data_IF_523006995490
#
_entry.id   IF_523006995490
#
_cell.length_a   1.000
_cell.length_b   1.000
_cell.length_c   1.000
_cell.angle_alpha   90.00
_cell.angle_beta   90.00
_cell.angle_gamma   90.00
#
_symmetry.space_group_name_H-M   'P 1'
#
loop_
_entity.id
_entity.type
_entity.pdbx_description
1 polymer ?
#
# COMPACT_ATOMS: atom_id res chain seq x y z
N UNK A 1 -58.52 18.52 -11.50
CA UNK A 1 -58.10 18.26 -9.79
C UNK A 1 -56.95 17.00 -9.68
N UNK A 2 -57.48 15.79 -10.70
CA UNK A 2 -56.21 14.45 -11.15
C UNK A 2 -55.11 15.07 -10.97
N UNK A 3 -54.92 16.16 -11.71
CA UNK A 3 -52.72 15.99 -12.04
C UNK A 3 -52.55 16.71 -11.05
N UNK A 4 -52.73 17.77 -9.89
CA UNK A 4 -52.22 17.89 -8.94
C UNK A 4 -51.66 17.09 -8.00
N UNK A 5 -52.77 16.69 -7.63
CA UNK A 5 -52.95 15.29 -7.16
C UNK A 5 -51.23 14.43 -6.96
N UNK A 6 -51.11 13.77 -8.72
CA UNK A 6 -50.19 13.14 -9.12
C UNK A 6 -49.15 13.74 -8.90
N UNK A 7 -49.03 15.21 -9.29
CA UNK A 7 -48.03 16.26 -9.27
C UNK A 7 -47.10 15.82 -7.53
N UNK A 8 -48.38 15.74 -6.56
CA UNK A 8 -47.44 15.71 -5.43
C UNK A 8 -47.17 14.65 -5.21
N UNK A 9 -48.13 13.57 -5.12
CA UNK A 9 -47.41 12.13 -5.16
C UNK A 9 -46.31 11.89 -5.50
N UNK A 10 -45.42 12.06 -6.91
CA UNK A 10 -44.64 11.89 -7.16
C UNK A 10 -43.37 13.14 -6.68
N UNK A 11 -43.77 14.21 -6.20
CA UNK A 11 -42.57 14.69 -5.35
C UNK A 11 -42.55 14.51 -4.01
N UNK A 12 -43.48 14.23 -3.28
CA UNK A 12 -43.02 12.60 -1.69
C UNK A 12 -42.24 11.89 -2.30
N UNK A 13 -42.50 11.07 -3.28
CA UNK A 13 -41.40 9.81 -3.68
C UNK A 13 -40.24 10.55 -4.10
N UNK A 14 -39.93 11.54 -4.98
CA UNK A 14 -38.65 12.14 -4.93
C UNK A 14 -38.01 12.55 -3.99
N UNK A 15 -38.51 13.50 -3.02
CA UNK A 15 -37.96 13.78 -1.86
C UNK A 15 -37.42 12.43 -0.89
N UNK A 16 -38.30 11.27 -0.97
CA UNK A 16 -38.33 10.10 -0.10
C UNK A 16 -37.31 9.44 -0.49
N UNK A 17 -36.86 9.19 -2.36
CA UNK A 17 -35.38 8.66 -2.91
C UNK A 17 -34.34 9.48 -2.64
N UNK A 18 -34.43 10.89 -2.46
CA UNK A 18 -33.46 12.22 -1.99
C UNK A 18 -33.01 11.73 -1.24
N UNK A 19 -33.99 11.23 0.48
CA UNK A 19 -33.38 11.15 1.64
C UNK A 19 -32.41 9.92 1.85
N UNK A 20 -32.74 8.47 0.56
CA UNK A 20 -32.39 7.84 0.97
C UNK A 20 -30.52 7.39 0.14
N UNK A 21 -30.81 8.71 -0.84
CA UNK A 21 -29.49 9.16 -2.09
C UNK A 21 -28.42 9.92 -1.04
N UNK A 22 -28.91 10.62 -0.40
CA UNK A 22 -28.12 11.29 0.65
C UNK A 22 -26.58 11.05 1.33
N UNK A 23 -27.17 9.71 2.37
CA UNK A 23 -26.43 8.92 2.82
C UNK A 23 -25.66 8.05 1.95
N UNK A 24 -25.50 7.50 0.93
CA UNK A 24 -25.22 6.71 0.06
C UNK A 24 -24.08 7.65 -0.74
N UNK A 25 -24.87 8.68 -1.27
CA UNK A 25 -23.39 9.61 -1.28
C UNK A 25 -22.54 9.84 -0.81
N UNK A 26 -22.55 10.35 0.43
CA UNK A 26 -21.44 10.19 1.81
C UNK A 26 -20.87 9.50 1.83
N UNK A 27 -21.28 8.42 1.85
CA UNK A 27 -20.73 6.95 2.18
C UNK A 27 -19.52 6.61 1.00
N UNK A 28 -20.34 6.80 -0.32
CA UNK A 28 -19.25 7.10 -1.19
C UNK A 28 -17.55 8.26 -1.15
N UNK A 29 -18.62 9.28 -0.91
CA UNK A 29 -17.69 10.44 -0.69
C UNK A 29 -16.13 9.93 0.48
N UNK A 30 -16.99 9.65 1.66
CA UNK A 30 -15.91 8.94 2.63
C UNK A 30 -15.00 7.94 2.19
N UNK A 31 -15.36 6.76 1.71
CA UNK A 31 -14.54 5.67 0.63
C UNK A 31 -13.81 6.43 0.01
N UNK A 32 -13.80 7.15 -0.87
CA UNK A 32 -13.22 7.73 -1.70
C UNK A 32 -11.98 8.74 -1.22
N UNK A 33 -12.62 9.37 -0.19
CA UNK A 33 -11.09 10.09 0.78
C UNK A 33 -10.65 8.79 1.31
N UNK A 34 -11.28 7.85 2.65
CA UNK A 34 -10.00 7.32 3.12
C UNK A 34 -9.25 5.74 2.13
N UNK A 35 -9.52 6.24 0.48
CA UNK A 35 -9.06 5.63 -0.37
C UNK A 35 -7.69 6.57 -0.82
N UNK A 36 -8.39 7.66 -0.50
CA UNK A 36 -7.12 8.97 -1.12
C UNK A 36 -5.95 8.96 -0.28
N UNK A 37 -6.58 8.82 1.36
CA UNK A 37 -5.83 8.71 2.18
C UNK A 37 -4.80 7.00 2.70
N UNK A 38 -4.89 6.28 2.28
CA UNK A 38 -4.50 5.35 1.86
C UNK A 38 -3.39 4.96 0.81
N UNK A 39 -3.50 5.76 -0.31
CA UNK A 39 -2.89 6.01 -1.10
C UNK A 39 -1.70 6.45 -0.89
N UNK A 40 -2.23 7.77 -0.45
CA UNK A 40 -1.15 8.95 0.22
C UNK A 40 -0.01 8.43 1.33
N UNK A 41 -0.56 7.44 2.00
CA UNK A 41 0.24 6.30 2.92
C UNK A 41 1.37 5.62 2.73
N UNK A 42 0.43 4.92 1.58
CA UNK A 42 1.38 4.07 0.83
C UNK A 42 2.64 4.68 -0.32
N UNK A 43 1.77 5.68 -0.55
CA UNK A 43 3.01 6.45 -1.35
C UNK A 43 4.26 6.71 -0.59
N UNK A 44 3.56 7.27 0.57
CA UNK A 44 4.97 7.79 1.52
C UNK A 44 5.92 6.45 2.01
N UNK A 45 4.85 5.18 2.12
CA UNK A 45 5.60 4.27 2.95
C UNK A 45 6.82 3.43 2.00
N UNK A 46 6.52 3.94 0.33
CA UNK A 46 6.85 3.31 -0.83
C UNK A 46 7.99 4.31 -0.72
N UNK A 47 7.86 5.61 -1.30
CA UNK A 47 9.08 6.60 -0.84
C UNK A 47 10.28 6.27 0.10
N UNK A 48 10.07 6.31 1.35
CA UNK A 48 10.61 5.46 2.23
C UNK A 48 11.72 3.78 2.25
N UNK A 49 10.73 3.30 1.70
CA UNK A 49 11.09 1.88 1.46
C UNK A 49 12.27 2.02 0.35
N UNK A 50 11.97 2.75 -0.55
CA UNK A 50 12.90 2.30 -1.88
C UNK A 50 14.20 2.77 -1.70
N UNK A 51 14.89 3.76 -1.34
CA UNK A 51 16.09 3.26 -1.31
C UNK A 51 16.67 2.14 -0.28
N UNK A 52 15.94 1.34 0.25
CA UNK A 52 16.48 0.51 1.10
C UNK A 52 16.16 -0.64 -0.12
N UNK A 53 15.49 -0.82 -0.44
CA UNK A 53 15.05 -1.85 -1.28
C UNK A 53 15.72 -2.11 -2.58
N UNK A 54 15.58 -0.86 -2.78
CA UNK A 54 16.76 -0.70 -4.33
C UNK A 54 18.40 -1.07 -3.55
N UNK A 55 18.80 -0.41 -2.95
CA UNK A 55 20.13 -1.10 -1.84
C UNK A 55 20.06 -3.20 -2.16
N UNK A 56 19.05 -3.51 -1.70
CA UNK A 56 18.69 -4.52 -1.12
C UNK A 56 19.15 -5.39 -2.95
N UNK A 57 18.16 -4.88 -3.77
CA UNK A 57 18.15 -5.43 -4.84
C UNK A 57 19.29 -5.90 -5.57
N UNK A 58 20.23 -4.47 -5.45
CA UNK A 58 21.62 -4.07 -6.23
C UNK A 58 22.79 -5.29 -5.10
N UNK A 59 22.17 -5.41 -3.62
CA UNK A 59 23.71 -6.25 -3.06
C UNK A 59 23.22 -7.63 -3.35
N UNK A 60 22.07 -8.07 -3.87
CA UNK A 60 21.61 -9.53 -4.18
C UNK A 60 21.92 -9.77 -5.27
N UNK A 61 21.90 -8.78 -5.95
CA UNK A 61 21.60 -9.35 -7.57
C UNK A 61 20.33 -9.38 -8.19
N UNK A 62 19.17 -9.05 -7.39
CA UNK A 62 17.90 -9.20 -7.71
C UNK A 62 16.78 -8.13 -8.58
N UNK A 63 16.09 -8.70 -9.00
CA UNK A 63 14.61 -7.42 -9.52
C UNK A 63 13.49 -7.30 -8.00
N UNK A 64 14.06 -6.21 -8.53
CA UNK A 64 12.77 -5.35 -6.98
C UNK A 64 11.49 -6.07 -7.47
N UNK A 65 11.27 -6.29 -8.67
CA UNK A 65 9.95 -6.36 -9.06
C UNK A 65 9.31 -7.83 -9.19
N UNK A 66 10.51 -8.68 -8.86
CA UNK A 66 10.63 -9.96 -8.98
C UNK A 66 10.36 -10.11 -7.12
N UNK A 67 11.37 -9.86 -6.84
CA UNK A 67 10.75 -9.28 -5.24
C UNK A 67 9.51 -8.98 -4.43
N UNK A 68 8.83 -7.83 -5.13
CA UNK A 68 7.44 -7.66 -4.63
C UNK A 68 6.14 -8.78 -5.53
N UNK A 69 6.51 -9.22 -6.17
CA UNK A 69 5.52 -10.25 -7.21
C UNK A 69 5.79 -11.85 -6.34
N UNK A 70 7.14 -11.92 -6.10
CA UNK A 70 7.23 -13.37 -5.73
C UNK A 70 6.15 -14.11 -4.65
N UNK A 71 5.54 -15.13 -4.74
CA UNK A 71 4.47 -16.32 -4.13
C UNK A 71 4.90 -16.55 -2.28
N UNK A 72 6.20 -16.42 -2.39
CA UNK A 72 7.21 -16.89 -1.10
C UNK A 72 8.45 -15.52 -1.14
N UNK A 73 8.21 -14.97 -0.50
CA UNK A 73 9.41 -14.00 -0.81
C UNK A 73 10.77 -13.92 0.43
N UNK A 74 10.82 -14.79 1.21
CA UNK A 74 11.72 -15.51 2.27
C UNK A 74 12.23 -16.52 1.87
N UNK A 75 11.40 -17.16 0.64
CA UNK A 75 12.69 -18.12 0.24
C UNK A 75 13.33 -17.56 -0.96
N UNK A 76 12.89 -16.61 -2.11
CA UNK A 76 13.28 -16.22 -2.60
C UNK A 76 14.75 -15.49 -2.57
N UNK A 77 14.64 -14.45 -1.14
CA UNK A 77 15.27 -13.98 -0.59
C UNK A 77 16.39 -14.64 -0.01
N UNK A 78 15.94 -16.04 0.33
CA UNK A 78 17.29 -17.48 0.80
C UNK A 78 17.65 -17.43 -0.04
N UNK A 79 17.55 -18.02 -1.67
CA UNK A 79 17.70 -18.19 -2.70
C UNK A 79 18.73 -17.16 -3.14
N UNK A 80 18.44 -15.93 -2.99
CA UNK A 80 19.31 -14.96 -3.33
C UNK A 80 20.16 -14.60 -2.72
N UNK A 81 20.18 -14.70 -1.52
CA UNK A 81 21.42 -14.25 -0.66
C UNK A 81 22.60 -15.47 -0.53
N UNK A 82 21.94 -17.17 -0.51
CA UNK A 82 22.99 -18.17 -0.87
C UNK A 82 23.56 -18.14 -2.30
N UNK A 83 23.24 -17.64 -3.16
CA UNK A 83 23.75 -17.21 -4.59
C UNK A 83 25.12 -15.82 -4.34
N UNK A 84 24.46 -15.04 -3.49
CA UNK A 84 24.93 -13.95 -3.31
C UNK A 84 26.25 -14.21 -2.66
N UNK A 85 27.25 -13.85 -3.29
CA UNK A 85 28.81 -13.77 -2.56
C UNK A 85 29.32 -12.63 -1.15
N UNK A 86 28.13 -11.85 -0.94
CA UNK A 86 28.48 -10.97 -0.36
C UNK A 86 27.82 -11.51 1.80
N UNK A 87 28.28 -11.26 2.01
CA UNK A 87 28.15 -11.49 3.74
C UNK A 87 27.34 -10.66 4.42
N UNK A 88 25.90 -11.19 4.27
CA UNK A 88 24.78 -10.90 5.60
C UNK A 88 24.72 -9.21 6.01
N UNK A 89 25.50 -9.39 6.91
CA UNK A 89 26.07 -8.34 7.92
C UNK A 89 26.58 -7.31 6.77
N UNK A 90 27.06 -7.10 5.63
CA UNK A 90 27.22 -6.62 4.52
C UNK A 90 26.12 -5.93 4.20
N UNK A 91 25.21 -6.92 3.57
CA UNK A 91 23.69 -6.44 2.89
C UNK A 91 23.04 -5.60 3.98
N UNK A 92 22.65 -6.22 4.85
CA UNK A 92 21.93 -5.24 6.24
C UNK A 92 22.95 -4.09 5.97
N UNK A 93 24.10 -3.67 6.58
CA UNK A 93 25.09 -2.24 6.66
C UNK A 93 24.16 -1.26 5.56
N UNK A 94 24.70 -1.93 4.14
CA UNK A 94 23.90 -1.23 2.97
C UNK A 94 22.44 -0.67 3.08
N UNK A 95 21.91 -1.90 3.64
CA UNK A 95 20.42 -1.43 3.89
C UNK A 95 20.20 -0.19 4.42
N UNK A 96 20.56 -0.49 5.43
CA UNK A 96 20.57 0.70 6.68
C UNK A 96 21.07 1.90 6.26
N UNK A 97 22.06 2.09 5.60
CA UNK A 97 22.82 3.28 4.87
C UNK A 97 22.20 3.90 3.74
N UNK A 98 21.85 3.04 3.26
CA UNK A 98 20.69 3.86 2.39
C UNK A 98 19.15 3.85 2.67
N UNK A 99 18.45 3.33 3.69
CA UNK A 99 17.64 3.81 4.23
C UNK A 99 17.13 4.54 5.29
N UNK A 100 18.42 5.30 5.92
CA UNK A 100 18.03 6.83 6.99
C UNK A 100 18.52 5.80 8.23
N UNK A 101 18.91 4.89 8.31
CA UNK A 101 19.50 3.93 9.69
C UNK A 101 18.27 3.13 10.19
N UNK A 102 16.84 3.22 9.95
CA UNK A 102 16.09 2.90 10.44
C UNK A 102 15.62 0.69 10.16
N UNK A 103 15.78 0.16 11.48
CA UNK A 103 15.25 -1.11 11.70
C UNK A 103 14.11 -1.71 11.19
N UNK A 104 13.24 -0.54 11.33
CA UNK A 104 11.42 -0.80 10.37
C UNK A 104 11.74 -1.26 9.12
N UNK A 105 12.61 -1.02 8.79
CA UNK A 105 12.76 -1.36 7.00
C UNK A 105 13.54 -2.53 6.87
N UNK A 106 14.05 -3.15 7.70
CA UNK A 106 14.86 -4.79 7.47
C UNK A 106 13.80 -5.25 7.97
N UNK A 107 12.60 -5.11 8.61
CA UNK A 107 11.15 -5.99 9.42
C UNK A 107 10.53 -5.73 7.90
N UNK A 108 10.53 -4.47 7.37
CA UNK A 108 9.53 -4.56 6.14
C UNK A 108 9.87 -5.16 4.70
N UNK A 109 10.97 -5.17 4.80
CA UNK A 109 11.90 -5.94 3.95
C UNK A 109 12.32 -7.82 4.23
N UNK A 110 11.35 -8.20 5.14
CA UNK A 110 11.43 -9.62 5.99
C UNK A 110 12.86 -10.18 5.99
N UNK A 111 14.02 -9.18 6.45
CA UNK A 111 15.23 -9.76 6.90
C UNK A 111 15.02 -9.84 8.91
N UNK A 112 15.93 -10.20 9.08
CA UNK A 112 15.71 -10.24 10.65
C UNK A 112 17.03 -9.24 11.13
N UNK A 113 16.14 -8.68 12.22
CA UNK A 113 16.96 -7.64 13.15
C UNK A 113 18.04 -8.61 13.77
N UNK A 114 19.15 -8.34 14.44
CA UNK A 114 20.26 -8.84 14.88
C UNK A 114 19.67 -8.64 16.36
N UNK A 115 19.64 -9.77 16.87
CA UNK A 115 19.70 -9.92 18.53
C UNK A 115 20.49 -9.72 19.15
#
# INVERSE_FOLDING_TARGET
MLSNDIAGAVQEKVNEYGVLNAPVEQAIRELQFARGMLRARAEDEINNLSPALAALSDALGISTLDLLTSKDRAAFLQEAVSRSQMPVEEVRRRILEAGDGSGEQLRALGLPEAA
#
